data_IF_063669814943
#
_entry.id   IF_063669814943
#
_cell.length_a   1.000
_cell.length_b   1.000
_cell.length_c   1.000
_cell.angle_alpha   90.00
_cell.angle_beta   90.00
_cell.angle_gamma   90.00
#
_symmetry.space_group_name_H-M   'P 1'
#
loop_
_entity.id
_entity.type
_entity.pdbx_description
1 polymer ?
#
# COMPACT_ATOMS: atom_id res chain seq x y z
N UNK A 1 11.86 0.92 8.92
CA UNK A 1 11.04 1.39 7.89
C UNK A 1 10.61 -0.05 7.51
N UNK A 2 8.84 -0.26 6.69
CA UNK A 2 8.37 -1.30 6.18
C UNK A 2 8.35 -0.78 4.99
N UNK A 3 8.67 -1.72 4.12
CA UNK A 3 8.16 -1.78 2.71
C UNK A 3 7.23 -3.12 2.66
N UNK A 4 6.12 -2.77 2.24
CA UNK A 4 5.19 -4.37 1.99
C UNK A 4 5.13 -4.13 0.17
N UNK A 5 5.77 -5.19 -0.39
CA UNK A 5 5.46 -5.22 -2.04
C UNK A 5 4.95 -6.29 -2.26
N UNK A 6 5.43 -6.47 -4.02
CA UNK A 6 4.79 -8.12 -4.48
C UNK A 6 5.94 -7.92 -5.61
N UNK A 7 6.58 -9.18 -5.67
CA UNK A 7 7.72 -9.26 -5.82
C UNK A 7 7.93 -8.96 -7.47
N UNK A 8 6.96 -9.09 -8.28
CA UNK A 8 6.27 -9.51 -9.20
C UNK A 8 5.68 -8.37 -10.05
N UNK A 9 5.41 -7.49 -8.98
CA UNK A 9 5.34 -6.09 -9.54
C UNK A 9 6.38 -5.27 -9.91
N UNK A 10 6.41 -4.69 -11.28
CA UNK A 10 7.74 -3.88 -11.88
C UNK A 10 7.53 -2.25 -10.89
N UNK A 11 6.51 -2.06 -10.87
CA UNK A 11 6.55 -0.51 -9.70
C UNK A 11 7.34 -0.89 -8.49
N UNK A 12 6.80 -2.31 -7.71
CA UNK A 12 7.51 -2.38 -6.37
C UNK A 12 9.16 -2.55 -7.14
N UNK A 13 9.56 -2.86 -8.00
CA UNK A 13 10.52 -3.90 -8.29
C UNK A 13 11.74 -2.07 -8.15
N UNK A 14 11.11 -1.27 -9.32
CA UNK A 14 11.79 0.02 -9.36
C UNK A 14 12.17 0.83 -7.73
N UNK A 15 10.48 0.92 -7.01
CA UNK A 15 10.88 1.28 -5.56
C UNK A 15 11.76 0.46 -4.72
N UNK A 16 12.04 -0.67 -4.45
CA UNK A 16 13.37 -1.45 -3.98
C UNK A 16 14.68 -0.89 -4.61
N UNK A 17 15.09 -0.89 -5.66
CA UNK A 17 16.38 0.02 -6.52
C UNK A 17 16.11 1.39 -6.02
N UNK A 18 15.21 1.66 -6.03
CA UNK A 18 15.42 3.59 -5.50
C UNK A 18 15.72 3.42 -4.19
N UNK A 19 15.35 2.79 -3.32
CA UNK A 19 15.87 2.23 -1.82
C UNK A 19 17.18 2.37 -1.83
N UNK A 20 17.89 1.22 -2.32
CA UNK A 20 19.21 0.27 -2.27
C UNK A 20 20.08 1.68 -3.10
N UNK A 21 19.53 2.44 -3.89
CA UNK A 21 20.47 3.17 -4.83
C UNK A 21 20.88 4.37 -3.73
N UNK A 22 19.69 5.00 -2.71
CA UNK A 22 20.03 5.79 -1.86
C UNK A 22 19.94 5.47 -0.58
N UNK A 23 20.34 4.41 -0.62
CA UNK A 23 21.07 3.73 1.17
C UNK A 23 20.22 3.63 2.16
N UNK A 24 18.98 3.53 2.10
CA UNK A 24 17.87 3.64 2.67
C UNK A 24 17.50 2.49 2.87
N UNK A 25 17.79 1.65 4.52
CA UNK A 25 17.45 0.21 4.99
C UNK A 25 16.21 0.63 4.80
N UNK A 26 15.52 -0.85 5.05
CA UNK A 26 14.33 -1.40 5.29
C UNK A 26 13.98 -2.68 4.98
N UNK A 27 13.06 -3.00 6.24
CA UNK A 27 12.51 -4.12 5.97
C UNK A 27 11.37 -4.79 4.56
N UNK A 28 11.70 -5.71 4.58
CA UNK A 28 11.26 -6.58 2.81
C UNK A 28 9.91 -7.17 3.73
N UNK A 29 8.75 -6.61 3.45
CA UNK A 29 7.64 -8.01 3.86
C UNK A 29 6.73 -8.06 2.09
N UNK A 30 6.59 -9.39 1.94
CA UNK A 30 5.42 -9.59 0.83
C UNK A 30 3.87 -9.83 0.91
N UNK A 31 3.79 -8.85 0.62
CA UNK A 31 2.55 -8.50 -0.05
C UNK A 31 1.29 -9.75 0.49
N UNK A 32 1.62 -10.94 -0.23
CA UNK A 32 0.38 -12.36 -0.45
C UNK A 32 0.83 -13.02 0.83
N UNK A 33 2.17 -13.17 0.63
CA UNK A 33 2.46 -13.91 2.25
C UNK A 33 2.29 -13.35 3.82
N UNK A 34 2.87 -12.27 3.41
CA UNK A 34 1.92 -11.17 4.87
C UNK A 34 1.45 -10.06 4.63
N UNK A 35 0.06 -10.52 4.40
CA UNK A 35 -1.03 -9.08 4.01
C UNK A 35 -0.75 -8.23 5.24
N UNK A 36 -1.61 -7.36 4.76
CA UNK A 36 -1.76 -6.07 6.16
C UNK A 36 -3.33 -6.74 6.55
N UNK A 37 -2.86 -6.76 7.86
CA UNK A 37 -4.00 -7.23 8.73
C UNK A 37 -5.20 -5.84 8.74
N UNK A 38 -6.56 -6.09 9.14
CA UNK A 38 -7.20 -5.13 10.06
C UNK A 38 -6.88 -4.08 10.78
N UNK A 39 -6.14 -4.23 11.86
CA UNK A 39 -5.67 -3.18 12.44
C UNK A 39 -4.63 -2.26 12.15
N UNK A 40 -3.89 -3.24 11.17
CA UNK A 40 -2.67 -2.44 10.40
C UNK A 40 -3.05 -1.27 9.43
N UNK A 41 -3.87 -1.98 9.03
CA UNK A 41 -4.86 -1.10 7.53
C UNK A 41 -4.96 0.20 8.18
N UNK A 42 -5.90 0.36 9.10
CA UNK A 42 -6.53 1.17 10.05
C UNK A 42 -5.42 1.95 10.76
N UNK A 43 -4.64 1.35 11.22
CA UNK A 43 -3.67 2.69 11.54
C UNK A 43 -2.76 3.54 10.58
N UNK A 44 -2.73 2.52 9.48
CA UNK A 44 -1.72 3.28 8.48
C UNK A 44 -2.86 4.44 7.58
N UNK A 45 -4.18 4.07 7.78
CA UNK A 45 -4.69 4.71 6.82
C UNK A 45 -4.81 5.94 7.96
N UNK A 46 -5.26 6.22 8.79
CA UNK A 46 -5.10 7.35 10.22
C UNK A 46 -4.12 7.78 10.25
N UNK A 47 -2.92 7.33 10.05
CA UNK A 47 -1.35 8.06 9.68
C UNK A 47 -1.07 8.60 8.43
N UNK A 48 -1.49 8.06 7.47
CA UNK A 48 -1.29 8.65 6.05
C UNK A 48 -1.84 9.81 5.80
N UNK A 49 -2.96 10.10 6.17
CA UNK A 49 -3.91 11.08 5.82
C UNK A 49 -4.76 11.00 4.70
N UNK A 50 -4.84 9.87 3.72
CA UNK A 50 -5.05 10.07 2.51
C UNK A 50 -6.46 9.16 2.35
N UNK A 51 -7.19 9.61 1.78
CA UNK A 51 -8.54 8.77 1.30
C UNK A 51 -8.39 6.99 1.55
N UNK A 52 -8.99 6.92 1.74
CA UNK A 52 -9.08 4.86 1.95
C UNK A 52 -8.74 4.44 0.67
N UNK A 53 -9.49 4.89 -0.48
CA UNK A 53 -9.57 4.41 -1.78
C UNK A 53 -8.25 4.36 -2.28
N UNK A 54 -7.36 5.26 -1.76
CA UNK A 54 -5.88 5.23 -2.33
C UNK A 54 -5.14 4.28 -1.74
N UNK A 55 -5.92 3.39 -0.91
CA UNK A 55 -5.03 2.16 -0.49
C UNK A 55 -5.80 1.15 -1.36
N UNK A 56 -6.57 1.00 -2.24
CA UNK A 56 -6.82 0.03 -3.14
C UNK A 56 -5.85 0.39 -4.43
N UNK A 57 -5.76 -1.29 -5.21
CA UNK A 57 -5.09 -1.61 -6.46
C UNK A 57 -5.99 -1.01 -7.24
N UNK A 58 -6.60 0.18 -7.75
CA UNK A 58 -7.63 0.28 -8.86
C UNK A 58 -7.13 0.18 -10.28
N UNK A 59 -6.30 -0.64 -10.94
CA UNK A 59 -5.64 -0.82 -12.06
C UNK A 59 -5.66 -2.67 -11.70
N UNK A 60 -5.77 -2.87 -10.60
CA UNK A 60 -5.55 -4.81 -10.66
C UNK A 60 -7.19 -5.72 -10.93
N UNK A 61 -6.58 -6.93 -11.52
CA UNK A 61 -7.88 -7.61 -11.86
C UNK A 61 -9.16 -7.78 -10.76
N UNK A 62 -8.46 -8.01 -9.34
CA UNK A 62 -9.67 -8.14 -8.53
C UNK A 62 -10.30 -6.88 -7.95
N UNK A 63 -9.43 -5.92 -7.81
CA UNK A 63 -10.67 -4.85 -7.92
C UNK A 63 -11.48 -4.59 -9.22
N UNK A 64 -11.26 -4.98 -10.50
CA UNK A 64 -11.94 -4.61 -11.50
C UNK A 64 -12.88 -6.22 -11.28
N UNK A 65 -12.50 -7.45 -11.29
CA UNK A 65 -13.72 -8.26 -10.86
C UNK A 65 -14.61 -8.25 -9.66
N UNK A 66 -14.11 -7.43 -8.95
CA UNK A 66 -15.56 -7.04 -7.76
C UNK A 66 -16.09 -5.92 -8.49
N UNK A 67 -16.15 -5.28 -9.22
CA UNK A 67 -16.75 -4.18 -9.27
C UNK A 67 -16.41 -2.82 -8.72
N UNK A 68 -15.45 -3.07 -8.01
CA UNK A 68 -15.35 -1.59 -6.66
C UNK A 68 -15.52 -0.53 -6.88
N UNK A 69 -15.28 -0.41 -8.21
CA UNK A 69 -15.30 1.15 -8.44
C UNK A 69 -16.55 1.49 -8.21
N UNK A 70 -17.49 0.84 -8.51
CA UNK A 70 -19.45 0.70 -8.06
C UNK A 70 -19.33 0.57 -6.31
N UNK A 71 -18.68 -0.08 -6.16
CA UNK A 71 -19.15 -0.63 -4.61
C UNK A 71 -18.20 0.04 -3.60
N UNK A 72 -17.55 1.03 -3.77
CA UNK A 72 -16.80 1.32 -2.32
C UNK A 72 -17.81 2.61 -2.10
N UNK A 73 -17.82 3.47 -3.07
CA UNK A 73 -18.75 4.34 -2.60
C UNK A 73 -20.53 4.20 -1.70
N UNK A 74 -20.74 3.04 -1.85
CA UNK A 74 -21.87 2.42 -0.91
C UNK A 74 -21.38 1.89 0.02
N UNK A 75 -19.71 1.46 1.21
CA UNK A 75 -19.46 0.55 1.85
C UNK A 75 -18.86 1.80 2.79
N UNK A 76 -18.94 1.60 4.05
CA UNK A 76 -18.09 2.35 5.65
C UNK A 76 -17.26 2.07 4.98
N UNK A 77 -15.97 3.24 5.86
CA UNK A 77 -14.18 2.82 5.55
C UNK A 77 -13.95 1.79 6.46
N UNK A 78 -15.08 0.87 7.57
CA UNK A 78 -14.89 -0.44 8.35
C UNK A 78 -15.22 -1.15 7.37
N UNK A 79 -15.65 -1.17 6.78
CA UNK A 79 -15.79 -2.87 5.43
C UNK A 79 -15.15 -2.78 4.53
N UNK A 80 -14.62 -1.30 4.35
CA UNK A 80 -13.68 -1.60 3.44
C UNK A 80 -12.69 -1.89 3.93
N UNK A 81 -11.92 -1.54 5.01
CA UNK A 81 -10.21 -1.90 5.80
C UNK A 81 -10.61 -3.57 6.04
N UNK A 82 -11.82 -4.31 5.88
CA UNK A 82 -11.97 -5.49 5.95
C UNK A 82 -11.76 -6.20 4.57
N UNK A 83 -11.85 -5.60 3.96
CA UNK A 83 -12.07 -5.79 2.40
C UNK A 83 -10.61 -5.99 2.00
N UNK A 84 -10.19 -5.08 1.94
CA UNK A 84 -8.52 -5.04 2.09
C UNK A 84 -7.92 -5.98 2.90
N UNK A 85 -8.39 -6.23 3.86
CA UNK A 85 -7.26 -7.58 4.77
C UNK A 85 -7.69 -8.90 4.59
N UNK A 86 -8.60 -9.07 3.28
CA UNK A 86 -8.92 -10.58 2.67
C UNK A 86 -7.72 -10.86 1.87
N UNK A 87 -7.34 -10.03 1.30
CA UNK A 87 -6.64 -10.55 -0.06
C UNK A 87 -5.43 -8.96 -0.22
N UNK A 88 -4.35 -9.75 -0.21
CA UNK A 88 -3.39 -8.42 -0.53
C UNK A 88 -3.25 -8.06 -1.73
N UNK A 89 -3.29 -8.70 -2.90
CA UNK A 89 -3.71 -7.96 -3.95
C UNK A 89 -4.51 -7.13 -4.28
N UNK A 90 -5.38 -6.30 -3.52
CA UNK A 90 -6.62 -5.64 -3.42
C UNK A 90 -5.69 -4.40 -3.30
N UNK A 91 -4.43 -4.64 -2.01
CA UNK A 91 -4.10 -3.13 -1.87
C UNK A 91 -2.85 -2.83 -2.54
N UNK A 92 -2.81 -1.11 -2.84
CA UNK A 92 -1.95 -0.30 -3.48
C UNK A 92 -1.05 -1.21 -3.32
N UNK A 93 0.08 -1.08 -3.95
CA UNK A 93 1.70 -1.52 -3.46
C UNK A 93 2.52 -0.70 -4.63
N UNK A 94 4.07 -0.08 -4.07
CA UNK A 94 4.18 -0.68 -2.83
C UNK A 94 3.85 0.39 -1.68
N UNK A 95 3.96 -0.02 -0.11
CA UNK A 95 3.57 0.90 0.80
C UNK A 95 4.79 0.70 1.92
N UNK A 96 5.21 2.14 1.82
CA UNK A 96 6.01 2.15 2.87
C UNK A 96 5.64 2.86 4.22
N UNK A 97 5.65 2.18 5.33
CA UNK A 97 5.33 2.48 6.86
C UNK A 97 6.52 3.08 7.04
N UNK A 98 6.98 4.44 7.95
CA UNK A 98 7.82 4.81 9.10
C UNK A 98 7.24 5.16 10.31
N UNK A 99 7.84 5.93 10.74
CA UNK A 99 7.04 6.02 12.62
C UNK A 99 5.99 6.84 12.59
N UNK A 100 6.26 7.88 11.45
CA UNK A 100 5.13 9.17 11.87
C UNK A 100 4.75 9.11 10.05
N UNK A 101 4.72 8.04 9.27
CA UNK A 101 4.33 8.56 7.65
C UNK A 101 4.30 7.31 7.42
N UNK A 102 3.11 7.23 5.96
CA UNK A 102 2.40 6.02 5.03
C UNK A 102 2.71 6.54 3.63
N UNK A 103 3.25 6.26 3.32
CA UNK A 103 3.50 6.19 1.47
C UNK A 103 2.71 5.06 0.99
N UNK A 104 1.77 5.40 0.10
CA UNK A 104 0.88 4.73 -1.10
C UNK A 104 1.01 4.88 -2.16
N UNK A 105 2.56 3.77 -3.00
CA UNK A 105 2.36 3.66 -4.39
C UNK A 105 3.95 4.10 -4.51
N UNK A 106 4.70 4.35 -5.41
CA UNK A 106 5.93 4.52 -5.58
C UNK A 106 5.84 6.14 -6.48
N UNK A 107 6.57 7.45 -5.13
CA UNK A 107 6.77 8.39 -6.09
C UNK A 107 7.81 9.37 -5.19
N UNK A 108 8.81 8.85 -6.83
CA UNK A 108 10.28 9.37 -6.12
C UNK A 108 10.60 10.82 -5.09
N UNK A 109 9.60 11.85 -5.97
CA UNK A 109 9.70 13.53 -5.57
C UNK A 109 9.44 13.38 -4.00
N UNK A 110 7.87 12.61 -3.79
CA UNK A 110 7.59 12.76 -2.51
C UNK A 110 8.40 11.98 -1.23
N UNK A 111 9.26 11.05 -2.06
CA UNK A 111 9.96 9.88 -1.25
C UNK A 111 11.38 10.66 -0.97
N UNK A 112 11.73 11.22 -1.43
CA UNK A 112 12.85 11.85 -1.79
C UNK A 112 13.01 13.16 -0.06
N UNK A 113 11.77 13.29 -0.27
CA UNK A 113 11.67 15.04 0.04
C UNK A 113 11.53 14.57 1.65
N UNK A 114 10.86 13.15 2.17
CA UNK A 114 11.15 12.44 3.74
C UNK A 114 11.69 11.45 4.02
N UNK A 115 12.23 10.96 3.19
CA UNK A 115 13.79 9.77 3.56
C UNK A 115 14.88 10.01 2.92
N UNK A 116 15.21 11.31 2.59
CA UNK A 116 16.43 11.58 2.50
C UNK A 116 17.00 12.83 3.13
#
# INVERSE_FOLDING_TARGET
>A
MLLIEYPKCSTCQKAKCWLDENGIAYTDRHILEQPPTYEELKEWHARSGLPLRRFFNTSGLKYKSLALKDKLPTMTEDEQLHLLATDGMLVKRPLVVGDDFVFVGFKPDEWASTLK
#
